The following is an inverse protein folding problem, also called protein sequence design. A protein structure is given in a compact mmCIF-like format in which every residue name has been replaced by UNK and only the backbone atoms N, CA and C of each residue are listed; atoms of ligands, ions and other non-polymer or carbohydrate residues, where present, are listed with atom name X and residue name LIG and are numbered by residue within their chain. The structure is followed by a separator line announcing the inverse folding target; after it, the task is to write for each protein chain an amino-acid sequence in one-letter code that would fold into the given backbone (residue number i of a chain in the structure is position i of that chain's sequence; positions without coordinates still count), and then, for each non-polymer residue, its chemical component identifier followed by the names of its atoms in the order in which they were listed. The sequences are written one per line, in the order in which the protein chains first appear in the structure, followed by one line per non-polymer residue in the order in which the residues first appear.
data_IF_793925094758
#
_entry.id   IF_793925094758
#
_cell.length_a   1.000
_cell.length_b   1.000
_cell.length_c   1.000
_cell.angle_alpha   90.00
_cell.angle_beta   90.00
_cell.angle_gamma   90.00
#
_symmetry.space_group_name_H-M   'P 1'
#
loop_
_entity.id
_entity.type
_entity.pdbx_description
1 polymer ?
#
# COMPACT_ATOMS: atom_id res chain seq x y z
N UNK A 1 -0.19 -32.24 -5.23
CA UNK A 1 -0.28 -31.79 -6.85
C UNK A 1 0.48 -30.13 -6.96
N UNK A 2 -0.42 -29.21 -6.32
CA UNK A 2 -0.51 -27.47 -6.54
C UNK A 2 1.00 -27.30 -7.03
N UNK A 3 2.11 -27.33 -5.83
CA UNK A 3 2.97 -26.55 -5.29
C UNK A 3 3.99 -27.15 -6.66
N UNK A 4 3.69 -28.65 -6.98
CA UNK A 4 5.04 -29.22 -7.53
C UNK A 4 4.94 -29.23 -8.99
N UNK A 5 3.61 -28.38 -9.78
CA UNK A 5 3.29 -27.98 -10.92
C UNK A 5 3.96 -26.19 -10.92
N UNK A 6 3.88 -25.55 -9.78
CA UNK A 6 4.44 -24.38 -9.55
C UNK A 6 5.51 -24.32 -9.77
N UNK A 7 6.31 -25.11 -8.34
CA UNK A 7 7.36 -25.28 -8.61
C UNK A 7 8.37 -25.49 -10.25
N UNK A 8 7.59 -26.64 -10.84
CA UNK A 8 8.18 -26.80 -11.72
C UNK A 8 8.26 -25.55 -13.13
N UNK A 9 6.98 -24.88 -13.47
CA UNK A 9 6.94 -23.65 -13.74
C UNK A 9 7.68 -22.46 -13.65
N UNK A 10 8.12 -22.58 -12.32
CA UNK A 10 9.33 -21.30 -11.88
C UNK A 10 10.18 -22.22 -12.06
N UNK A 11 10.68 -23.06 -12.06
CA UNK A 11 12.32 -23.76 -12.05
C UNK A 11 12.85 -23.68 -13.82
N UNK A 12 11.48 -23.68 -14.26
CA UNK A 12 11.54 -24.02 -16.17
C UNK A 12 12.33 -22.69 -16.62
N UNK A 13 11.49 -21.49 -15.99
CA UNK A 13 11.26 -19.98 -16.45
C UNK A 13 12.16 -19.43 -15.81
N UNK A 14 12.89 -19.60 -14.72
CA UNK A 14 14.13 -18.66 -13.85
C UNK A 14 15.25 -19.41 -14.95
N UNK A 15 15.49 -21.05 -15.37
CA UNK A 15 16.74 -20.98 -16.29
C UNK A 15 16.73 -20.32 -17.39
N UNK A 16 15.59 -19.90 -17.96
CA UNK A 16 15.37 -19.23 -18.78
C UNK A 16 15.45 -17.66 -18.98
N UNK A 17 15.16 -16.99 -17.93
CA UNK A 17 15.64 -15.47 -17.51
C UNK A 17 16.33 -15.21 -16.52
N UNK A 18 17.99 -15.77 -16.48
CA UNK A 18 18.91 -15.20 -16.09
C UNK A 18 19.03 -14.06 -15.21
N UNK A 19 18.98 -13.05 -16.29
CA UNK A 19 18.99 -11.83 -15.59
C UNK A 19 17.53 -11.09 -15.58
N UNK A 20 15.98 -11.57 -15.44
CA UNK A 20 14.96 -11.36 -15.41
C UNK A 20 14.23 -11.88 -14.29
N UNK A 21 14.83 -12.74 -14.24
CA UNK A 21 14.31 -13.62 -12.86
C UNK A 21 12.75 -13.08 -12.16
N UNK A 22 13.39 -11.70 -11.80
CA UNK A 22 12.46 -11.01 -10.51
C UNK A 22 11.30 -10.70 -11.41
N UNK A 23 11.72 -10.30 -12.65
CA UNK A 23 10.08 -9.93 -13.49
C UNK A 23 9.33 -10.92 -13.53
N UNK A 24 9.66 -11.89 -14.36
CA UNK A 24 9.36 -13.12 -14.49
C UNK A 24 8.60 -13.45 -13.39
N UNK A 25 9.36 -13.57 -12.11
CA UNK A 25 8.80 -14.24 -10.91
C UNK A 25 7.17 -13.42 -10.45
N UNK A 26 7.50 -11.97 -10.38
CA UNK A 26 6.12 -11.45 -10.25
C UNK A 26 5.16 -11.49 -11.34
N UNK A 27 5.48 -11.90 -12.91
CA UNK A 27 4.20 -12.61 -13.69
C UNK A 27 3.59 -13.60 -13.22
N UNK A 28 5.04 -14.49 -12.70
CA UNK A 28 3.97 -16.09 -12.54
C UNK A 28 3.19 -16.01 -11.23
N UNK A 29 3.80 -15.41 -10.24
CA UNK A 29 2.73 -14.76 -8.88
C UNK A 29 2.04 -14.58 -9.01
N UNK A 30 1.30 -13.29 -10.33
CA UNK A 30 0.63 -12.60 -10.38
C UNK A 30 -0.83 -13.66 -11.13
N UNK A 31 -0.09 -14.35 -12.64
CA UNK A 31 -0.89 -15.21 -12.66
C UNK A 31 -1.45 -16.30 -12.19
N UNK A 32 -0.34 -16.84 -11.24
CA UNK A 32 -1.42 -17.80 -10.00
C UNK A 32 -2.29 -16.77 -8.82
N UNK A 33 -2.05 -15.88 -8.80
CA UNK A 33 -3.31 -15.79 -7.79
C UNK A 33 -4.36 -15.23 -8.53
N UNK A 34 -4.43 -14.56 -10.30
CA UNK A 34 -5.29 -14.37 -10.39
C UNK A 34 -5.96 -15.23 -11.47
N UNK A 35 -5.33 -16.66 -11.76
CA UNK A 35 -6.22 -17.38 -12.98
C UNK A 35 -7.30 -18.19 -12.08
N UNK A 36 -8.16 -17.95 -12.42
CA UNK A 36 -9.73 -19.19 -11.55
C UNK A 36 -9.87 -20.33 -11.92
N UNK A 37 -9.09 -21.55 -11.13
CA UNK A 37 -8.57 -22.51 -11.05
C UNK A 37 -10.29 -23.78 -11.47
N UNK A 38 -10.35 -24.47 -12.30
CA UNK A 38 -11.69 -25.31 -12.42
C UNK A 38 -12.07 -25.91 -11.46
N UNK A 39 -11.85 -26.53 -10.38
CA UNK A 39 -12.45 -26.95 -9.32
C UNK A 39 -12.85 -25.89 -7.82
N UNK A 40 -12.41 -25.01 -8.09
CA UNK A 40 -12.74 -23.68 -7.13
C UNK A 40 -13.11 -22.67 -8.43
N UNK A 41 -14.09 -22.11 -8.45
CA UNK A 41 -14.39 -20.96 -9.54
C UNK A 41 -13.70 -20.14 -8.58
N UNK A 42 -13.45 -19.49 -7.55
CA UNK A 42 -12.99 -18.60 -6.67
C UNK A 42 -11.33 -18.44 -6.89
N UNK A 43 -10.93 -17.24 -7.13
CA UNK A 43 -9.28 -17.13 -7.44
C UNK A 43 -8.87 -17.43 -5.56
N UNK A 44 -7.52 -18.03 -5.93
CA UNK A 44 -6.46 -18.19 -4.51
C UNK A 44 -6.84 -16.82 -3.98
N UNK A 45 -6.80 -15.68 -4.41
CA UNK A 45 -6.61 -14.51 -3.45
C UNK A 45 -8.39 -13.90 -2.91
N UNK A 46 -9.10 -14.38 -3.61
CA UNK A 46 -10.27 -14.32 -3.04
C UNK A 46 -10.74 -15.27 -2.02
N UNK A 47 -10.10 -16.21 -1.86
CA UNK A 47 -9.74 -17.24 -0.74
C UNK A 47 -8.89 -16.74 0.40
N UNK A 48 -8.27 -15.68 0.39
CA UNK A 48 -7.20 -15.23 1.36
C UNK A 48 -7.59 -13.67 1.62
N UNK A 49 -8.09 -13.41 1.28
CA UNK A 49 -8.76 -11.87 1.27
C UNK A 49 -10.49 -12.10 1.36
N UNK A 50 -11.24 -12.44 0.70
CA UNK A 50 -12.31 -12.62 0.78
C UNK A 50 -13.67 -11.52 -0.34
N UNK A 51 -12.33 -11.29 -1.00
CA UNK A 51 -13.15 -10.25 -2.33
C UNK A 51 -12.56 -10.98 -3.69
N UNK A 52 -13.29 -10.90 -4.60
CA UNK A 52 -13.12 -11.08 -5.78
C UNK A 52 -11.89 -10.22 -6.65
N UNK A 53 -10.49 -10.74 -6.98
CA UNK A 53 -9.48 -9.69 -8.10
C UNK A 53 -10.50 -9.02 -8.92
N UNK A 54 -10.61 -7.72 -8.48
CA UNK A 54 -10.92 -6.50 -9.35
C UNK A 54 -9.56 -6.52 -9.89
N UNK A 55 -9.19 -6.88 -11.23
CA UNK A 55 -7.72 -5.92 -11.64
C UNK A 55 -8.01 -4.84 -11.94
N UNK A 56 -7.26 -3.40 -11.60
CA UNK A 56 -7.66 -2.08 -12.00
C UNK A 56 -7.29 -2.29 -12.80
N UNK A 57 -8.01 -2.13 -14.05
CA UNK A 57 -7.35 -1.40 -15.21
C UNK A 57 -6.54 0.09 -15.01
N UNK A 58 -6.77 0.57 -14.35
CA UNK A 58 -6.79 1.52 -13.69
C UNK A 58 -5.13 2.12 -12.86
N UNK A 59 -3.97 1.42 -13.29
CA UNK A 59 -2.78 1.51 -13.12
C UNK A 59 -2.08 2.83 -13.51
N UNK A 60 -3.11 3.07 -14.84
CA UNK A 60 -2.46 4.27 -15.47
C UNK A 60 -3.69 5.61 -15.70
N UNK A 61 -4.53 5.18 -15.12
CA UNK A 61 -5.64 6.11 -15.01
C UNK A 61 -6.25 6.25 -13.09
N UNK A 62 -6.25 7.44 -12.62
CA UNK A 62 -6.64 7.60 -11.56
C UNK A 62 -8.20 7.86 -11.19
N UNK A 63 -8.54 6.86 -10.66
CA UNK A 63 -10.46 6.96 -10.63
C UNK A 63 -10.65 7.47 -9.69
N UNK A 64 -11.85 7.79 -9.39
CA UNK A 64 -12.75 8.18 -8.51
C UNK A 64 -12.54 7.96 -7.26
N UNK A 65 -12.33 6.40 -6.92
CA UNK A 65 -11.82 6.40 -5.60
C UNK A 65 -10.41 6.30 -5.24
N UNK A 66 -9.61 6.30 -5.63
CA UNK A 66 -8.19 6.31 -6.08
C UNK A 66 -7.77 8.11 -5.49
N UNK A 67 -8.63 8.90 -6.47
CA UNK A 67 -8.22 10.68 -6.14
C UNK A 67 -9.16 11.16 -4.59
N UNK A 68 -9.97 10.20 -4.29
CA UNK A 68 -10.77 10.56 -2.98
C UNK A 68 -9.79 9.43 -1.96
N UNK A 69 -9.49 8.45 -2.23
CA UNK A 69 -8.17 8.04 -1.43
C UNK A 69 -7.14 8.66 -1.00
N UNK A 70 -6.39 9.66 -1.88
CA UNK A 70 -5.23 10.44 -2.19
C UNK A 70 -5.87 11.74 -1.66
N UNK A 71 -7.07 12.32 -1.30
CA UNK A 71 -7.11 13.72 -1.06
C UNK A 71 -7.63 13.49 0.48
N UNK A 72 -7.96 12.14 0.57
CA UNK A 72 -8.30 11.94 2.42
C UNK A 72 -6.49 12.06 2.83
N UNK A 73 -5.76 11.42 2.53
CA UNK A 73 -4.48 11.15 3.04
C UNK A 73 -3.89 12.38 2.99
N UNK A 74 -3.73 13.01 1.95
CA UNK A 74 -3.32 14.70 2.01
C UNK A 74 -4.13 15.53 3.01
N UNK A 75 -5.63 15.33 3.37
CA UNK A 75 -6.23 16.03 4.00
C UNK A 75 -5.52 15.82 5.40
N UNK A 76 -5.48 14.51 5.76
CA UNK A 76 -4.96 14.07 6.86
C UNK A 76 -3.48 14.36 7.18
N UNK A 77 -2.86 14.47 6.47
CA UNK A 77 -1.40 15.05 6.36
C UNK A 77 -1.68 16.26 7.00
N UNK A 78 -2.19 17.12 6.21
CA UNK A 78 -2.20 18.84 6.28
C UNK A 78 -2.71 19.00 7.99
N UNK A 79 -3.56 18.17 8.41
CA UNK A 79 -3.81 18.31 9.92
C UNK A 79 -2.74 17.85 10.91
N UNK A 80 -2.46 16.71 10.78
CA UNK A 80 -1.54 16.68 11.46
C UNK A 80 -0.26 17.67 11.58
N UNK A 81 0.11 18.54 10.38
CA UNK A 81 0.68 19.80 10.28
C UNK A 81 0.68 20.75 11.36
N UNK A 82 -0.86 21.08 11.07
CA UNK A 82 -1.24 22.05 11.64
C UNK A 82 -1.44 22.12 13.29
N UNK A 83 -2.07 20.89 13.95
CA UNK A 83 -1.56 20.36 15.06
C UNK A 83 0.04 20.44 15.08
N UNK A 84 0.83 20.01 14.93
CA UNK A 84 1.98 20.03 15.40
C UNK A 84 2.54 21.57 15.36
N UNK A 85 2.17 22.62 14.53
CA UNK A 85 1.87 23.81 14.45
C UNK A 85 1.35 24.57 15.97
N UNK A 86 0.24 24.35 16.29
CA UNK A 86 -0.46 24.66 17.21
C UNK A 86 0.34 24.26 18.51
N UNK A 87 0.67 23.12 18.95
CA UNK A 87 1.15 22.46 19.85
C UNK A 87 2.91 23.70 20.01
N UNK A 88 3.39 24.01 18.79
CA UNK A 88 4.74 24.70 19.40
C UNK A 88 4.24 25.89 19.63
N UNK A 89 2.78 26.21 19.06
CA UNK A 89 2.54 27.72 19.83
C UNK A 89 2.11 28.34 20.63
N UNK A 90 1.54 27.17 21.43
CA UNK A 90 1.27 26.55 22.86
C UNK A 90 2.61 26.68 23.82
N UNK A 91 3.61 26.02 23.40
CA UNK A 91 5.06 25.80 23.88
C UNK A 91 5.54 27.17 24.05
N UNK A 92 5.56 27.94 22.96
CA UNK A 92 5.50 29.30 22.94
C UNK A 92 5.13 30.31 23.95
N UNK A 93 4.04 30.38 24.35
CA UNK A 93 3.44 31.37 25.37
C UNK A 93 3.00 30.42 26.26
N UNK A 94 3.64 29.59 26.61
CA UNK A 94 3.95 29.27 28.06
C UNK A 94 5.08 29.83 28.76
N UNK A 95 6.11 29.53 27.80
CA UNK A 95 7.73 30.03 27.66
C UNK A 95 7.62 31.43 28.01
N UNK A 96 6.64 32.50 27.38
CA UNK A 96 6.66 33.68 27.59
C UNK A 96 5.86 34.23 28.50
N UNK A 97 4.97 33.50 28.39
CA UNK A 97 4.16 33.92 30.12
C UNK A 97 5.28 33.35 31.28
N UNK A 98 5.65 33.00 31.27
CA UNK A 98 7.48 32.00 32.34
C UNK A 98 7.62 33.25 32.58
N UNK A 99 8.64 33.81 31.57
CA UNK A 99 9.53 34.66 31.74
C UNK A 99 9.18 35.93 31.79
N UNK A 100 7.39 36.47 31.40
CA UNK A 100 6.92 37.53 32.40
C UNK A 100 6.94 37.74 33.99
N UNK A 101 6.18 36.52 34.10
CA UNK A 101 5.97 36.07 35.54
C UNK A 101 7.52 36.39 36.16
N UNK A 102 8.39 35.87 35.72
CA UNK A 102 10.11 36.19 36.53
C UNK A 102 10.32 37.24 36.37
N UNK A 103 10.02 38.55 35.23
CA UNK A 103 10.11 39.05 35.21
C UNK A 103 9.59 40.46 36.13
N UNK A 104 8.52 40.07 36.51
CA UNK A 104 7.86 40.71 37.80
C UNK A 104 7.74 40.79 39.08
N UNK A 105 8.48 39.70 39.51
CA UNK A 105 8.94 39.37 41.18
C UNK A 105 10.64 39.57 40.95
#
# INVERSE_FOLDING_TARGET
MTNKILLNSLKKRSKRAKDKWLNELSIILWAFRTTSRRPIRVTPFALAYGMEVVIPTEIGMPTVRTTMQESRAKGQDLERHLDWVDEERETATIQMAFYQQRAMT
#
